data_IF_249243846609
#
_entry.id   IF_249243846609
#
_cell.length_a   1.000
_cell.length_b   1.000
_cell.length_c   1.000
_cell.angle_alpha   90.00
_cell.angle_beta   90.00
_cell.angle_gamma   90.00
#
_symmetry.space_group_name_H-M   'P 1'
#
loop_
_entity.id
_entity.type
_entity.pdbx_description
1 polymer ?
#
# COMPACT_ATOMS: atom_id res chain seq x y z
N UNK A 1 -24.61 21.91 -31.48
CA UNK A 1 -23.26 21.72 -32.52
C UNK A 1 -22.08 22.61 -31.79
N UNK A 2 -21.07 22.50 -31.45
CA UNK A 2 -19.78 23.70 -31.07
C UNK A 2 -20.12 24.36 -29.83
N UNK A 3 -18.78 24.16 -28.78
CA UNK A 3 -18.37 24.76 -27.39
C UNK A 3 -17.77 26.01 -27.89
N UNK A 4 -17.21 26.83 -27.06
CA UNK A 4 -16.87 28.19 -26.36
C UNK A 4 -16.89 28.69 -25.16
N UNK A 5 -16.07 28.22 -24.51
CA UNK A 5 -15.00 28.60 -23.99
C UNK A 5 -15.58 30.20 -23.25
N UNK A 6 -15.63 29.81 -21.39
CA UNK A 6 -15.43 31.18 -20.68
C UNK A 6 -14.96 30.58 -19.21
N UNK A 7 -14.06 29.97 -19.38
CA UNK A 7 -13.54 29.88 -17.61
C UNK A 7 -12.18 30.32 -17.14
N UNK A 8 -11.80 31.25 -17.71
CA UNK A 8 -10.72 31.67 -17.30
C UNK A 8 -10.42 33.20 -17.63
N UNK A 9 -10.64 33.84 -16.74
CA UNK A 9 -10.82 35.25 -16.23
C UNK A 9 -10.70 35.54 -14.59
N UNK A 10 -9.89 34.92 -13.95
CA UNK A 10 -10.07 34.95 -12.54
C UNK A 10 -8.62 34.90 -11.92
N UNK A 11 -7.58 35.10 -12.57
CA UNK A 11 -6.34 34.73 -11.89
C UNK A 11 -5.47 35.94 -12.23
N UNK A 12 -5.48 37.37 -12.79
CA UNK A 12 -4.31 37.65 -11.98
C UNK A 12 -4.91 39.41 -11.45
N UNK A 13 -4.10 39.37 -10.31
CA UNK A 13 -4.32 40.83 -9.81
C UNK A 13 -3.46 40.95 -8.20
N UNK A 14 -2.17 40.32 -8.59
CA UNK A 14 -1.21 40.11 -7.47
C UNK A 14 -0.87 41.64 -7.36
N UNK A 15 -1.47 42.23 -6.22
CA UNK A 15 -0.77 43.91 -6.31
C UNK A 15 0.75 44.37 -5.70
N UNK A 16 1.78 44.67 -6.86
CA UNK A 16 3.09 44.58 -6.96
C UNK A 16 3.66 45.66 -6.27
N UNK A 17 2.97 46.67 -5.62
CA UNK A 17 3.74 47.52 -5.00
C UNK A 17 4.52 47.29 -3.19
N UNK A 18 4.49 46.71 -3.02
CA UNK A 18 5.44 46.68 -1.17
C UNK A 18 6.39 45.72 -1.51
N UNK A 19 7.45 45.85 -2.40
CA UNK A 19 9.01 45.33 -2.51
C UNK A 19 10.05 45.97 -2.22
N UNK A 20 10.18 46.48 -0.84
CA UNK A 20 11.69 46.63 -0.51
C UNK A 20 12.23 45.96 -0.69
N UNK A 21 13.51 47.56 -1.58
CA UNK A 21 14.67 47.36 -2.65
C UNK A 21 15.20 46.44 -1.52
N UNK A 22 15.33 44.49 -1.68
CA UNK A 22 16.76 43.66 -1.73
C UNK A 22 17.71 44.04 -2.32
N UNK A 23 18.74 43.98 -1.23
CA UNK A 23 19.80 44.37 -2.07
C UNK A 23 20.31 43.13 -2.82
N UNK A 24 20.57 43.66 -4.38
CA UNK A 24 20.84 42.84 -5.35
C UNK A 24 22.06 41.45 -4.72
N UNK A 25 22.15 40.37 -4.03
CA UNK A 25 22.96 39.30 -4.55
C UNK A 25 22.51 38.36 -5.23
N UNK A 26 23.48 39.31 -6.62
CA UNK A 26 23.10 38.51 -8.09
C UNK A 26 23.60 36.52 -7.42
N UNK A 27 22.79 35.79 -7.54
CA UNK A 27 22.66 34.62 -7.05
C UNK A 27 24.13 34.19 -8.18
N UNK A 28 25.20 33.56 -7.45
CA UNK A 28 26.06 33.30 -8.12
C UNK A 28 25.74 32.43 -8.98
N UNK A 29 26.02 32.50 -10.28
CA UNK A 29 25.18 31.57 -11.89
C UNK A 29 26.39 30.79 -11.66
N UNK A 30 26.83 29.67 -11.66
CA UNK A 30 27.46 28.73 -11.40
C UNK A 30 27.69 28.85 -13.27
N UNK A 31 29.15 28.63 -13.15
CA UNK A 31 29.56 28.84 -15.17
C UNK A 31 28.98 27.75 -15.86
N UNK A 32 27.96 28.19 -16.49
CA UNK A 32 27.23 27.62 -18.08
C UNK A 32 28.13 26.29 -18.74
N UNK A 33 29.36 26.07 -18.34
CA UNK A 33 30.04 25.21 -19.18
C UNK A 33 29.85 23.98 -18.12
N UNK A 34 29.30 24.00 -16.82
CA UNK A 34 28.60 22.86 -16.26
C UNK A 34 27.52 22.39 -16.15
N UNK A 35 26.26 23.39 -16.40
CA UNK A 35 25.36 22.52 -16.86
C UNK A 35 25.42 21.44 -17.90
N UNK A 36 24.75 20.29 -17.13
CA UNK A 36 24.15 19.13 -17.82
C UNK A 36 22.67 18.55 -17.79
N UNK A 37 21.90 18.98 -18.49
CA UNK A 37 21.24 18.33 -18.45
C UNK A 37 20.05 17.49 -17.22
N UNK A 38 19.32 17.49 -16.97
CA UNK A 38 18.62 16.29 -16.03
C UNK A 38 18.34 15.56 -17.20
N UNK A 39 18.51 14.11 -16.46
CA UNK A 39 18.29 13.27 -17.26
C UNK A 39 16.83 13.12 -17.25
N UNK A 40 15.55 12.95 -18.04
CA UNK A 40 14.66 12.98 -17.91
C UNK A 40 14.06 11.48 -18.70
N UNK A 41 14.96 10.64 -18.83
CA UNK A 41 14.58 9.03 -18.99
C UNK A 41 13.57 8.08 -18.13
N UNK A 42 12.99 7.36 -18.18
CA UNK A 42 12.29 6.95 -17.34
C UNK A 42 12.86 5.74 -16.16
N UNK A 43 14.34 5.58 -16.52
CA UNK A 43 15.61 5.16 -15.71
C UNK A 43 16.48 6.07 -14.96
N UNK A 44 16.22 7.45 -14.72
CA UNK A 44 16.51 8.51 -14.11
C UNK A 44 16.78 8.60 -12.58
N UNK A 45 16.15 7.58 -11.92
CA UNK A 45 15.91 7.19 -10.48
C UNK A 45 16.99 5.84 -10.34
N UNK A 46 17.45 5.16 -11.53
CA UNK A 46 18.32 3.96 -10.92
C UNK A 46 19.39 4.25 -10.85
N UNK A 47 20.16 5.53 -11.59
CA UNK A 47 21.00 6.62 -11.53
C UNK A 47 21.59 6.83 -10.05
N UNK A 48 20.66 7.10 -9.49
CA UNK A 48 20.19 7.74 -8.39
C UNK A 48 20.80 6.64 -7.17
N UNK A 49 21.90 7.26 -6.10
CA UNK A 49 21.71 6.24 -4.88
C UNK A 49 21.86 7.01 -3.59
N UNK A 50 20.96 6.57 -2.78
CA UNK A 50 20.04 6.92 -1.66
C UNK A 50 21.09 7.41 -0.81
N UNK A 51 22.56 7.46 -0.94
CA UNK A 51 23.39 8.39 -0.21
C UNK A 51 23.21 9.57 -0.90
N UNK A 52 23.17 10.11 -1.80
CA UNK A 52 22.76 11.47 -2.38
C UNK A 52 21.74 12.29 -2.19
N UNK A 53 20.72 11.41 -1.73
CA UNK A 53 19.60 12.50 -1.58
C UNK A 53 19.18 12.25 -0.06
N UNK A 54 19.30 13.71 0.80
CA UNK A 54 18.88 13.70 2.14
C UNK A 54 17.21 13.34 2.26
N UNK A 55 16.73 12.74 3.70
CA UNK A 55 15.74 12.08 3.83
C UNK A 55 15.33 11.19 3.27
N UNK A 56 15.82 10.25 2.19
CA UNK A 56 15.06 9.47 1.58
C UNK A 56 14.83 8.33 2.45
N UNK A 57 13.56 7.13 1.92
CA UNK A 57 13.90 6.07 3.14
C UNK A 57 14.22 5.32 1.99
N UNK A 58 15.75 4.66 2.39
CA UNK A 58 16.73 3.79 1.45
C UNK A 58 15.19 2.46 1.37
N UNK A 59 14.72 2.28 2.01
CA UNK A 59 13.72 1.12 1.98
C UNK A 59 12.41 1.51 0.78
N UNK A 60 11.67 2.55 1.03
CA UNK A 60 10.50 2.96 -0.07
C UNK A 60 11.81 3.28 -1.36
N UNK A 61 12.88 3.44 -1.40
CA UNK A 61 13.90 3.84 -3.02
C UNK A 61 14.00 2.57 -2.89
N UNK A 62 14.50 1.62 -2.53
CA UNK A 62 14.48 0.02 -2.85
C UNK A 62 13.48 -1.23 -3.49
N UNK A 63 12.35 -0.44 -2.99
CA UNK A 63 11.03 -1.31 -3.01
C UNK A 63 10.62 -0.65 -4.09
N UNK A 64 10.98 0.73 -4.68
CA UNK A 64 10.33 1.21 -5.89
C UNK A 64 11.42 0.86 -6.67
N UNK A 65 12.65 1.20 -6.79
CA UNK A 65 13.71 -0.01 -7.71
C UNK A 65 13.08 -1.41 -8.06
N UNK A 66 12.90 -2.32 -7.25
CA UNK A 66 12.08 -3.52 -7.35
C UNK A 66 11.47 -3.50 -7.69
N UNK A 67 10.32 -2.56 -7.37
CA UNK A 67 8.94 -2.81 -8.36
C UNK A 67 9.02 -2.34 -9.98
N UNK A 68 9.97 -1.43 -10.09
CA UNK A 68 10.28 -1.01 -11.72
C UNK A 68 10.67 -2.10 -12.35
N UNK A 69 11.81 -3.06 -11.85
CA UNK A 69 12.53 -4.41 -12.54
C UNK A 69 11.49 -5.08 -12.66
N UNK A 70 10.71 -5.44 -11.83
CA UNK A 70 9.41 -6.37 -11.51
C UNK A 70 8.33 -6.14 -12.93
N UNK A 71 8.01 -4.82 -13.15
CA UNK A 71 7.19 -4.32 -14.17
C UNK A 71 7.37 -4.69 -15.43
N UNK A 72 8.99 -4.26 -15.76
CA UNK A 72 9.82 -4.39 -16.96
C UNK A 72 10.22 -5.75 -17.22
N UNK A 73 9.61 -6.90 -16.42
CA UNK A 73 9.51 -8.33 -16.86
C UNK A 73 11.56 -8.54 -16.04
N UNK A 74 12.11 -7.68 -15.79
CA UNK A 74 13.63 -7.93 -15.15
C UNK A 74 13.41 -8.46 -13.73
N UNK A 75 13.11 -9.62 -13.89
CA UNK A 75 12.48 -10.62 -12.59
C UNK A 75 14.25 -11.01 -12.07
N UNK A 76 15.31 -11.19 -12.21
CA UNK A 76 16.42 -11.32 -11.66
C UNK A 76 16.55 -10.15 -10.86
N UNK A 77 16.81 -8.85 -11.53
CA UNK A 77 17.33 -7.78 -10.90
C UNK A 77 15.97 -7.02 -10.10
N UNK A 78 15.12 -7.79 -10.39
CA UNK A 78 14.01 -7.27 -9.36
C UNK A 78 13.77 -8.18 -7.93
N UNK A 79 14.46 -9.48 -7.96
CA UNK A 79 14.81 -10.25 -6.97
C UNK A 79 16.05 -9.92 -5.95
N UNK A 80 16.90 -9.17 -7.03
CA UNK A 80 18.21 -9.08 -6.08
C UNK A 80 17.94 -7.49 -5.32
N UNK A 81 17.11 -6.99 -5.67
CA UNK A 81 16.72 -5.47 -5.07
C UNK A 81 15.82 -5.83 -4.08
N UNK A 82 15.11 -6.92 -4.02
CA UNK A 82 13.93 -7.45 -2.89
C UNK A 82 14.79 -8.27 -1.59
N UNK A 83 16.41 -8.35 -2.40
CA UNK A 83 17.13 -8.95 -1.60
C UNK A 83 17.43 -7.99 -0.92
N UNK A 84 17.91 -6.68 -1.12
CA UNK A 84 18.83 -5.76 -0.47
C UNK A 84 17.62 -5.23 0.63
N UNK A 85 16.55 -4.90 0.05
CA UNK A 85 15.34 -4.21 0.62
C UNK A 85 14.97 -5.04 2.37
N UNK A 86 14.84 -7.03 1.94
CA UNK A 86 14.68 -7.34 3.14
C UNK A 86 16.23 -7.26 4.11
N UNK A 87 17.06 -7.00 3.79
CA UNK A 87 18.86 -6.67 4.80
C UNK A 87 18.55 -5.78 5.42
N UNK A 88 18.21 -4.56 4.79
CA UNK A 88 17.41 -3.19 5.42
C UNK A 88 16.97 -3.44 6.97
N UNK A 89 16.16 -4.21 6.99
CA UNK A 89 15.55 -4.54 8.38
C UNK A 89 14.52 -3.64 8.53
N UNK A 90 14.14 -3.43 10.06
CA UNK A 90 12.98 -2.76 10.36
C UNK A 90 11.99 -3.08 10.15
N UNK A 91 11.91 -4.17 9.43
CA UNK A 91 10.29 -4.07 8.82
C UNK A 91 9.71 -4.83 9.42
N UNK A 92 8.15 -4.59 9.58
CA UNK A 92 6.85 -4.93 10.22
C UNK A 92 6.96 -6.61 9.40
N UNK A 93 5.46 -7.11 10.39
CA UNK A 93 5.70 -8.66 10.04
C UNK A 93 4.98 -8.46 8.30
N UNK A 94 4.12 -7.98 8.30
CA UNK A 94 2.90 -7.74 7.19
C UNK A 94 4.37 -7.44 6.03
N UNK A 95 4.84 -6.14 5.78
CA UNK A 95 5.95 -5.79 5.08
C UNK A 95 6.54 -7.31 4.98
N UNK A 96 7.59 -7.95 5.45
CA UNK A 96 8.43 -8.89 5.57
C UNK A 96 7.57 -9.75 4.92
N UNK A 97 6.22 -10.03 5.08
CA UNK A 97 6.08 -11.34 4.01
C UNK A 97 5.21 -10.61 2.77
N UNK A 98 4.94 -9.15 2.84
CA UNK A 98 4.77 -9.07 1.25
C UNK A 98 6.22 -8.81 0.29
N UNK A 99 7.76 -8.56 1.13
CA UNK A 99 8.95 -8.48 0.24
C UNK A 99 8.99 -10.41 0.00
N UNK A 100 8.84 -11.46 0.90
CA UNK A 100 8.90 -12.50 0.45
C UNK A 100 8.23 -13.11 -0.60
N UNK A 101 7.01 -12.66 -0.69
CA UNK A 101 5.85 -13.50 -1.58
C UNK A 101 6.52 -12.59 -3.12
N UNK A 102 6.90 -11.30 -3.08
CA UNK A 102 7.41 -10.70 -4.42
C UNK A 102 8.45 -11.26 -4.84
N UNK A 103 9.77 -11.98 -3.87
CA UNK A 103 10.77 -12.61 -4.38
C UNK A 103 10.48 -14.29 -4.70
N UNK A 104 9.23 -14.46 -4.28
CA UNK A 104 8.72 -15.78 -4.90
C UNK A 104 8.13 -15.63 -6.12
N UNK A 105 7.63 -14.50 -6.57
CA UNK A 105 6.95 -14.25 -7.33
C UNK A 105 7.59 -14.24 -8.46
N UNK A 106 9.34 -13.06 -8.15
CA UNK A 106 10.10 -13.10 -9.34
C UNK A 106 10.80 -14.54 -9.33
N UNK A 107 11.49 -15.27 -8.15
CA UNK A 107 11.75 -16.67 -8.81
C UNK A 107 10.25 -17.14 -9.69
N UNK A 108 9.20 -17.33 -9.41
CA UNK A 108 8.47 -18.53 -10.62
C UNK A 108 8.38 -17.92 -11.74
N UNK A 109 8.72 -16.77 -12.13
CA UNK A 109 8.43 -15.91 -13.30
C UNK A 109 9.51 -16.01 -13.70
N UNK A 110 11.02 -15.84 -13.11
CA UNK A 110 11.98 -16.33 -13.81
C UNK A 110 12.23 -17.93 -14.58
N UNK A 111 11.70 -18.66 -13.75
CA UNK A 111 11.20 -20.25 -13.72
C UNK A 111 11.21 -20.78 -15.46
N UNK A 112 10.72 -20.05 -15.69
CA UNK A 112 10.55 -20.14 -17.38
C UNK A 112 11.88 -21.06 -18.37
N UNK A 113 12.89 -21.21 -17.59
CA UNK A 113 14.21 -21.92 -17.98
C UNK A 113 14.80 -22.69 -17.23
N UNK A 114 14.88 -22.90 -15.96
CA UNK A 114 15.41 -24.03 -14.96
C UNK A 114 15.12 -23.82 -13.36
N UNK A 115 13.79 -25.01 -13.54
CA UNK A 115 13.15 -25.13 -12.06
C UNK A 115 14.57 -25.54 -10.69
N UNK A 116 15.27 -26.74 -11.03
CA UNK A 116 16.31 -26.99 -10.44
C UNK A 116 17.48 -26.21 -9.11
N UNK A 117 17.63 -25.37 -10.66
CA UNK A 117 18.82 -24.35 -10.04
C UNK A 117 17.63 -22.85 -8.59
N UNK A 118 16.24 -22.97 -9.04
CA UNK A 118 15.50 -21.95 -8.26
C UNK A 118 15.22 -22.49 -6.76
N UNK A 119 15.12 -24.09 -6.88
CA UNK A 119 14.02 -24.82 -5.80
C UNK A 119 14.86 -24.80 -4.51
N UNK A 120 16.09 -24.03 -4.16
CA UNK A 120 17.45 -24.43 -2.88
C UNK A 120 16.57 -23.11 -2.32
N UNK A 121 16.42 -22.14 -3.54
CA UNK A 121 15.92 -20.30 -2.98
C UNK A 121 14.16 -20.16 -2.50
N UNK A 122 13.89 -21.13 -3.40
CA UNK A 122 12.20 -21.43 -3.01
C UNK A 122 11.59 -21.88 -1.79
N UNK A 123 12.79 -22.63 -1.34
CA UNK A 123 12.01 -23.94 -0.15
C UNK A 123 12.50 -22.87 0.70
N UNK A 124 13.85 -22.37 0.83
CA UNK A 124 13.91 -21.20 1.61
C UNK A 124 13.57 -20.59 1.93
N UNK A 125 12.57 -19.46 1.48
CA UNK A 125 11.36 -18.58 1.39
C UNK A 125 10.33 -19.03 1.89
N UNK A 126 9.45 -19.98 0.93
CA UNK A 126 9.07 -20.48 2.12
C UNK A 126 9.09 -21.32 3.37
N UNK A 127 10.18 -21.88 3.93
CA UNK A 127 10.27 -21.68 5.68
C UNK A 127 10.48 -20.66 6.06
N UNK A 128 10.58 -19.71 5.64
CA UNK A 128 10.94 -18.15 6.21
C UNK A 128 9.42 -17.93 6.12
N UNK A 129 8.63 -17.58 5.33
CA UNK A 129 7.13 -17.62 5.30
C UNK A 129 6.11 -18.41 6.58
N UNK A 130 6.31 -19.50 6.66
CA UNK A 130 5.98 -20.57 7.46
C UNK A 130 5.57 -20.05 9.21
N UNK A 131 6.43 -19.72 9.64
CA UNK A 131 6.24 -18.37 11.07
C UNK A 131 5.26 -17.58 10.77
N UNK A 132 5.69 -16.97 9.69
CA UNK A 132 4.97 -15.68 9.20
C UNK A 132 3.23 -15.74 9.32
N UNK A 133 2.78 -17.03 8.21
CA UNK A 133 1.87 -17.39 8.41
C UNK A 133 0.98 -17.75 9.41
N UNK A 134 1.47 -18.76 10.01
CA UNK A 134 0.86 -19.70 10.97
C UNK A 134 0.43 -19.18 12.19
N UNK A 135 0.61 -18.00 13.11
CA UNK A 135 0.18 -17.34 13.62
C UNK A 135 -1.04 -16.13 13.33
N UNK A 136 -1.45 -16.35 12.25
CA UNK A 136 -2.61 -15.87 11.38
C UNK A 136 -3.65 -16.46 11.58
N UNK A 137 -3.34 -17.61 11.05
CA UNK A 137 -4.72 -19.11 11.40
C UNK A 137 -5.31 -19.14 12.58
N UNK A 138 -4.42 -18.85 13.72
CA UNK A 138 -5.30 -18.63 14.99
C UNK A 138 -5.75 -17.59 15.66
N UNK A 139 -5.45 -16.77 14.70
CA UNK A 139 -5.81 -15.20 14.79
C UNK A 139 -7.22 -15.22 14.36
N UNK A 140 -7.05 -15.49 12.44
CA UNK A 140 -8.42 -15.90 11.65
C UNK A 140 -9.18 -16.71 12.47
N UNK A 141 -9.26 -17.80 13.18
CA UNK A 141 -9.99 -19.20 13.22
C UNK A 141 -10.47 -18.49 14.75
N UNK A 142 -9.73 -17.96 15.74
CA UNK A 142 -10.23 -16.98 17.03
C UNK A 142 -11.32 -15.93 16.27
N UNK A 143 -11.03 -15.29 15.73
CA UNK A 143 -11.89 -14.27 15.09
C UNK A 143 -13.23 -14.80 14.36
N UNK A 144 -12.79 -16.05 13.39
CA UNK A 144 -14.26 -16.62 12.97
C UNK A 144 -15.15 -17.18 14.27
N UNK A 145 -14.28 -17.87 15.12
CA UNK A 145 -15.60 -17.76 16.33
C UNK A 145 -15.89 -16.85 17.14
N UNK A 146 -15.82 -15.63 17.23
CA UNK A 146 -16.16 -14.64 17.72
C UNK A 146 -16.93 -13.78 16.72
N UNK A 147 -17.01 -13.81 15.52
CA UNK A 147 -17.71 -13.29 14.57
C UNK A 147 -19.07 -13.95 14.50
N UNK A 148 -18.59 -15.28 13.84
CA UNK A 148 -19.82 -16.22 13.25
C UNK A 148 -20.74 -16.76 14.79
N UNK A 149 -20.06 -16.79 15.55
CA UNK A 149 -21.01 -17.17 16.73
C UNK A 149 -22.22 -16.69 16.53
N UNK A 150 -22.47 -15.77 16.24
CA UNK A 150 -24.41 -15.17 16.23
C UNK A 150 -25.05 -16.05 14.63
N UNK A 151 -24.04 -16.62 13.74
CA UNK A 151 -24.67 -17.24 12.37
C UNK A 151 -24.33 -18.35 12.69
N UNK A 152 -23.93 -18.89 13.89
CA UNK A 152 -24.20 -20.39 14.51
C UNK A 152 -25.54 -20.45 14.99
N UNK A 153 -26.00 -19.59 15.55
CA UNK A 153 -27.19 -19.45 16.87
C UNK A 153 -27.93 -19.32 15.56
N UNK A 154 -28.44 -18.64 14.71
CA UNK A 154 -29.42 -18.50 13.45
C UNK A 154 -28.91 -19.29 12.65
N UNK A 155 -28.38 -20.60 12.18
CA UNK A 155 -28.77 -22.01 11.96
C UNK A 155 -29.00 -22.91 12.30
N UNK A 156 -29.51 -22.68 14.09
CA UNK A 156 -30.08 -23.70 14.81
C UNK A 156 -31.14 -23.34 14.69
N UNK A 157 -31.72 -22.45 15.18
CA UNK A 157 -33.13 -21.93 14.51
C UNK A 157 -33.85 -22.07 13.12
N UNK A 158 -33.34 -22.23 12.31
CA UNK A 158 -33.91 -21.93 11.02
C UNK A 158 -34.15 -23.52 10.64
N UNK A 159 -35.68 -24.64 11.34
CA UNK A 159 -35.10 -25.90 10.89
C UNK A 159 -36.64 -26.27 9.77
N UNK A 160 -37.19 -25.00 8.91
CA UNK A 160 -38.19 -25.41 8.18
C UNK A 160 -37.67 -24.60 6.84
N UNK A 161 -36.88 -25.61 6.07
CA UNK A 161 -36.76 -25.76 5.06
C UNK A 161 -37.50 -25.48 3.70
N UNK A 162 -38.62 -25.55 3.96
CA UNK A 162 -39.64 -25.01 3.22
C UNK A 162 -39.83 -23.91 2.09
N UNK A 163 -39.30 -22.83 2.72
CA UNK A 163 -39.43 -20.90 2.34
C UNK A 163 -38.20 -20.59 2.20
N UNK A 164 -37.34 -21.12 2.03
CA UNK A 164 -36.01 -20.23 1.79
C UNK A 164 -35.87 -20.16 0.19
N UNK A 165 -36.22 -18.74 -0.15
CA UNK A 165 -35.75 -18.55 -1.90
C UNK A 165 -34.31 -18.68 -1.65
N UNK A 166 -33.88 -19.14 -3.27
CA UNK A 166 -32.69 -19.32 -3.49
C UNK A 166 -31.90 -18.43 -3.07
N UNK A 167 -30.35 -18.98 -3.29
CA UNK A 167 -29.42 -18.39 -2.43
C UNK A 167 -28.61 -17.03 -3.03
N UNK A 168 -29.41 -16.58 -4.46
CA UNK A 168 -29.34 -15.79 -4.84
C UNK A 168 -30.06 -14.40 -4.93
N UNK A 169 -31.07 -14.28 -4.36
CA UNK A 169 -32.50 -13.62 -3.73
C UNK A 169 -32.04 -13.00 -2.36
N UNK A 170 -30.64 -12.07 -2.42
CA UNK A 170 -30.55 -11.10 -1.30
C UNK A 170 -31.42 -10.05 -1.52
N UNK A 171 -32.63 -10.23 -1.01
CA UNK A 171 -33.55 -8.85 -1.22
C UNK A 171 -32.99 -7.63 0.17
N UNK A 172 -32.01 -7.22 -0.80
CA UNK A 172 -31.52 -6.03 0.00
C UNK A 172 -33.14 -4.76 0.11
N UNK A 173 -33.85 -5.87 1.63
CA UNK A 173 -34.61 -4.86 2.35
C UNK A 173 -34.20 -4.59 3.22
N UNK A 174 -33.06 -3.44 2.96
CA UNK A 174 -32.00 -3.10 3.73
C UNK A 174 -33.16 -1.39 3.29
N UNK A 175 -34.16 -1.30 4.01
CA UNK A 175 -33.80 0.55 4.35
C UNK A 175 -32.86 1.39 5.04
N UNK A 176 -32.64 2.07 3.97
CA UNK A 176 -31.01 2.79 3.67
C UNK A 176 -31.02 3.19 5.85
N UNK A 177 -30.25 2.86 6.31
CA UNK A 177 -30.20 2.84 7.59
C UNK A 177 -30.08 4.16 7.73
N UNK A 178 -30.73 4.78 8.70
CA UNK A 178 -30.64 6.05 8.84
C UNK A 178 -28.78 6.93 9.46
N UNK A 179 -28.85 7.56 9.72
CA UNK A 179 -27.48 8.57 9.91
C UNK A 179 -26.94 7.85 11.30
N UNK A 180 -27.42 7.92 12.67
CA UNK A 180 -27.92 7.87 13.79
C UNK A 180 -27.57 5.96 13.81
N UNK A 181 -28.44 5.04 13.14
CA UNK A 181 -28.32 4.30 13.30
C UNK A 181 -26.84 3.44 12.60
N UNK A 182 -26.41 4.31 11.72
CA UNK A 182 -24.77 3.87 11.02
C UNK A 182 -23.80 4.46 12.36
N UNK A 183 -24.00 5.78 12.69
CA UNK A 183 -23.20 5.71 13.78
C UNK A 183 -22.38 4.98 14.82
N UNK A 184 -23.93 4.97 15.53
CA UNK A 184 -23.98 3.64 16.67
C UNK A 184 -23.69 2.02 16.01
N UNK A 185 -23.98 1.80 14.91
CA UNK A 185 -23.33 0.42 14.69
C UNK A 185 -21.46 0.81 14.26
N UNK A 186 -21.11 1.99 14.05
CA UNK A 186 -19.65 2.42 13.60
C UNK A 186 -19.10 2.48 15.12
N UNK A 187 -19.52 3.09 16.01
CA UNK A 187 -18.98 3.42 17.64
C UNK A 187 -18.88 2.13 18.29
N UNK A 188 -20.32 0.76 18.29
CA UNK A 188 -20.54 -0.25 18.66
C UNK A 188 -18.77 -1.19 18.44
N UNK A 189 -19.10 -1.28 16.83
CA UNK A 189 -17.76 -1.76 16.03
C UNK A 189 -16.17 -1.39 16.56
N UNK A 190 -15.91 0.21 16.66
CA UNK A 190 -14.88 0.52 16.72
C UNK A 190 -14.70 0.36 18.66
N UNK A 191 -15.37 0.57 19.51
CA UNK A 191 -15.58 -0.32 20.45
C UNK A 191 -15.35 -1.93 20.84
N UNK A 192 -15.65 -2.82 20.18
CA UNK A 192 -15.71 -4.37 20.29
C UNK A 192 -14.73 -4.34 19.51
N UNK A 193 -13.79 -3.96 19.01
CA UNK A 193 -12.71 -4.13 18.02
C UNK A 193 -11.42 -2.70 18.07
N UNK A 194 -11.60 -2.74 19.48
CA UNK A 194 -10.42 -1.74 19.84
C UNK A 194 -9.41 -1.81 19.35
N UNK A 195 -8.97 -2.83 20.23
CA UNK A 195 -7.21 -3.71 19.52
C UNK A 195 -7.30 -3.95 18.78
N UNK A 196 -8.04 -4.18 17.58
CA UNK A 196 -7.70 -3.41 16.17
C UNK A 196 -7.10 -2.31 15.33
N UNK A 197 -6.66 -0.87 16.58
CA UNK A 197 -6.55 0.23 16.34
C UNK A 197 -5.95 0.47 17.55
N UNK A 198 -4.96 0.11 18.35
CA UNK A 198 -4.17 -0.06 19.20
C UNK A 198 -2.67 0.69 18.74
N UNK A 199 -2.23 0.32 17.64
CA UNK A 199 -1.24 0.65 17.05
C UNK A 199 -1.34 2.02 16.29
N UNK A 200 -2.75 2.53 15.85
CA UNK A 200 -2.81 3.76 15.80
C UNK A 200 -3.53 5.02 16.25
N UNK A 201 -2.55 4.75 17.18
CA UNK A 201 -3.22 5.96 18.60
C UNK A 201 -3.78 7.64 17.66
N UNK A 202 -2.96 7.32 16.59
CA UNK A 202 -3.09 8.97 15.92
C UNK A 202 -4.62 8.85 15.24
N UNK A 203 -4.93 7.84 14.68
CA UNK A 203 -6.76 8.02 13.64
C UNK A 203 -7.60 8.46 14.54
N UNK A 204 -7.58 7.85 15.87
CA UNK A 204 -8.81 8.34 17.04
C UNK A 204 -8.59 9.70 17.36
N UNK A 205 -7.60 10.40 17.21
CA UNK A 205 -7.41 12.16 17.65
C UNK A 205 -7.61 13.29 16.87
N UNK A 206 -8.35 12.68 15.48
CA UNK A 206 -8.80 13.14 14.52
C UNK A 206 -10.35 12.96 14.10
N UNK A 207 -10.63 12.67 14.81
CA UNK A 207 -11.93 12.36 14.57
C UNK A 207 -13.29 13.01 15.91
N UNK A 208 -12.75 13.80 16.50
CA UNK A 208 -12.87 14.65 16.96
C UNK A 208 -13.49 16.15 17.04
#
# INVERSE_FOLDING_TARGET
MAIQENFLDSFYCLDLDDIEPVSEQKPNCSKLSNYTAFDNSDEWFLKTTPENIDGLDKREFLHSVASYYYSNGKFALAYEKFCELLNVGGHNRACRLSILDSMIRCLIKETSQNLDSIKPSLEQHLQEIEPLVSTYEEKITEARKHVCFDLEKISSECTNLADQPPPHKVKNTGSARNRQEQEKIFEDFMKKFSWLFVDNVNFLNGLK
#
